data_IF_889688124431
#
_entry.id   IF_889688124431
#
_cell.length_a   1.000
_cell.length_b   1.000
_cell.length_c   1.000
_cell.angle_alpha   90.00
_cell.angle_beta   90.00
_cell.angle_gamma   90.00
#
_symmetry.space_group_name_H-M   'P 1'
#
loop_
_entity.id
_entity.type
_entity.pdbx_description
1 polymer ?
#
# COMPACT_ATOMS: atom_id res chain seq x y z
N UNK A 1 -13.25 1.79 11.08
CA UNK A 1 -11.89 0.93 11.58
C UNK A 1 -12.11 0.26 12.69
N UNK A 2 -13.36 0.03 13.40
CA UNK A 2 -13.96 -0.84 14.90
C UNK A 2 -14.38 -2.34 14.55
N UNK A 3 -14.86 -2.31 12.87
CA UNK A 3 -15.54 -3.69 12.75
C UNK A 3 -14.80 -5.09 12.37
N UNK A 4 -13.71 -5.37 11.56
CA UNK A 4 -13.14 -6.15 11.07
C UNK A 4 -12.14 -6.65 12.05
N UNK A 5 -11.31 -6.02 13.32
CA UNK A 5 -10.68 -6.11 14.55
C UNK A 5 -11.86 -7.36 15.10
N UNK A 6 -12.91 -6.84 15.09
CA UNK A 6 -13.99 -7.84 15.96
C UNK A 6 -14.92 -8.83 15.49
N UNK A 7 -14.45 -8.99 13.47
CA UNK A 7 -14.65 -10.04 12.78
C UNK A 7 -13.51 -11.39 12.65
N UNK A 8 -12.73 -10.56 12.98
CA UNK A 8 -10.91 -11.91 13.21
C UNK A 8 -10.88 -11.99 14.17
N UNK A 9 -10.92 -10.85 15.55
CA UNK A 9 -10.94 -11.26 16.84
C UNK A 9 -12.04 -11.82 17.59
N UNK A 10 -13.45 -10.91 16.80
CA UNK A 10 -14.85 -10.91 18.12
C UNK A 10 -15.82 -11.74 17.72
N UNK A 11 -15.09 -13.28 17.24
CA UNK A 11 -15.45 -14.55 16.79
C UNK A 11 -15.04 -15.49 18.64
N UNK A 12 -14.66 -14.55 19.39
CA UNK A 12 -14.07 -15.03 20.38
C UNK A 12 -14.63 -15.32 21.83
N UNK A 13 -15.57 -14.10 22.14
CA UNK A 13 -16.68 -14.21 23.62
C UNK A 13 -17.39 -15.25 23.54
N UNK A 14 -18.05 -15.37 22.65
CA UNK A 14 -19.41 -16.67 22.32
C UNK A 14 -18.28 -18.35 22.59
N UNK A 15 -17.58 -18.33 21.74
CA UNK A 15 -16.61 -19.49 22.21
C UNK A 15 -16.19 -20.07 23.05
N UNK A 16 -15.50 -18.74 24.23
CA UNK A 16 -14.91 -18.85 25.27
C UNK A 16 -16.01 -19.19 26.80
N UNK A 17 -17.15 -19.24 25.93
CA UNK A 17 -18.37 -19.38 27.56
C UNK A 17 -18.60 -20.98 27.25
N UNK A 18 -18.73 -21.65 26.38
CA UNK A 18 -18.47 -23.10 25.96
C UNK A 18 -17.79 -23.83 26.35
N UNK A 19 -16.04 -23.42 26.79
CA UNK A 19 -15.14 -23.75 27.11
C UNK A 19 -14.78 -23.24 28.99
N UNK A 20 -15.74 -23.10 29.28
CA UNK A 20 -16.03 -22.89 30.88
C UNK A 20 -16.58 -24.62 31.23
N UNK A 21 -15.23 -25.06 31.38
CA UNK A 21 -15.59 -27.08 32.29
C UNK A 21 -16.24 -26.78 33.65
N UNK A 22 -17.42 -27.49 34.05
CA UNK A 22 -17.95 -27.83 35.40
C UNK A 22 -16.93 -27.93 35.92
N UNK A 23 -16.39 -27.28 37.13
CA UNK A 23 -15.27 -27.32 38.58
C UNK A 23 -16.15 -29.03 39.17
N UNK A 24 -15.60 -29.97 38.29
CA UNK A 24 -15.99 -31.23 39.43
C UNK A 24 -14.51 -31.50 39.54
N UNK A 25 -14.76 -31.71 40.85
CA UNK A 25 -13.39 -31.89 41.80
C UNK A 25 -13.12 -33.62 41.86
N UNK A 26 -11.51 -33.64 41.33
CA UNK A 26 -10.91 -34.92 41.29
C UNK A 26 -9.76 -34.70 40.27
N UNK A 27 -8.82 -34.75 40.75
CA UNK A 27 -7.66 -35.32 39.74
C UNK A 27 -7.43 -35.42 38.21
N UNK A 28 -7.71 -34.14 38.00
CA UNK A 28 -7.62 -33.34 36.74
C UNK A 28 -6.22 -33.64 36.34
N UNK A 29 -5.96 -34.90 35.45
CA UNK A 29 -4.60 -35.31 35.56
C UNK A 29 -3.65 -33.88 34.84
N UNK A 30 -2.20 -34.11 36.04
CA UNK A 30 -1.27 -32.62 35.53
C UNK A 30 -0.80 -32.84 34.06
N UNK A 31 -1.00 -34.20 33.48
CA UNK A 31 -1.21 -34.00 31.86
C UNK A 31 -1.94 -33.11 31.42
N UNK A 32 -2.86 -33.18 31.13
CA UNK A 32 -4.07 -32.26 30.87
C UNK A 32 -3.77 -30.71 30.50
N UNK A 33 -3.52 -30.56 31.78
CA UNK A 33 -2.50 -29.21 32.23
C UNK A 33 -1.24 -28.82 31.12
N UNK A 34 -0.38 -29.51 31.18
CA UNK A 34 0.41 -29.38 30.41
C UNK A 34 0.44 -29.36 29.33
N UNK A 35 -0.33 -30.22 28.73
CA UNK A 35 -0.73 -30.76 27.46
C UNK A 35 -1.51 -28.91 26.98
N UNK A 36 -2.89 -28.74 27.65
CA UNK A 36 -3.42 -27.52 27.40
C UNK A 36 -2.30 -26.04 27.16
N UNK A 37 -1.34 -26.01 28.50
CA UNK A 37 -0.16 -25.26 28.63
C UNK A 37 0.60 -25.27 27.37
N UNK A 38 1.17 -26.36 26.70
CA UNK A 38 1.81 -26.56 25.31
C UNK A 38 1.27 -25.83 24.27
N UNK A 39 -0.28 -26.59 24.24
CA UNK A 39 -1.38 -26.06 23.11
C UNK A 39 -1.54 -24.72 22.82
N UNK A 40 -1.66 -24.26 24.30
CA UNK A 40 -1.65 -22.13 23.78
C UNK A 40 -0.41 -21.76 23.82
N UNK A 41 0.90 -22.34 24.07
CA UNK A 41 2.25 -21.78 23.78
C UNK A 41 2.71 -22.06 22.11
N UNK A 42 1.95 -22.72 21.87
CA UNK A 42 2.36 -23.08 20.24
C UNK A 42 1.15 -22.48 19.55
N UNK A 43 0.38 -22.31 20.08
CA UNK A 43 -0.77 -21.43 19.59
C UNK A 43 -0.20 -19.87 19.40
N UNK A 44 0.08 -19.34 20.40
CA UNK A 44 0.94 -17.87 20.43
C UNK A 44 1.88 -17.50 19.37
N UNK A 45 3.54 -18.38 19.93
CA UNK A 45 4.14 -18.31 19.10
C UNK A 45 3.82 -18.77 17.28
N UNK A 46 2.70 -19.73 16.89
CA UNK A 46 2.36 -19.85 15.41
C UNK A 46 2.29 -18.47 15.20
N UNK A 47 0.87 -17.55 15.87
CA UNK A 47 0.42 -16.32 15.79
C UNK A 47 1.51 -15.03 15.83
N UNK A 48 2.59 -14.84 16.67
CA UNK A 48 3.59 -14.65 16.73
C UNK A 48 4.24 -14.18 15.26
N UNK A 49 4.69 -15.32 14.71
CA UNK A 49 5.39 -15.92 13.64
C UNK A 49 4.59 -15.32 12.50
N UNK A 50 3.00 -15.39 12.36
CA UNK A 50 2.24 -15.02 11.41
C UNK A 50 2.13 -13.65 11.24
N UNK A 51 2.27 -12.92 12.50
CA UNK A 51 1.99 -11.81 12.63
C UNK A 51 3.40 -10.95 11.93
N UNK A 52 4.29 -11.42 12.80
CA UNK A 52 5.86 -11.20 12.12
C UNK A 52 6.17 -11.49 10.67
N UNK A 53 5.93 -12.31 9.93
CA UNK A 53 6.01 -12.55 8.75
C UNK A 53 5.14 -11.38 8.48
N UNK A 54 3.92 -10.95 8.45
CA UNK A 54 3.05 -10.07 7.86
C UNK A 54 3.54 -8.72 7.60
N UNK A 55 4.02 -8.60 8.93
CA UNK A 55 4.77 -7.13 9.15
C UNK A 55 6.27 -7.06 8.41
N UNK A 56 6.41 -8.36 8.70
CA UNK A 56 7.94 -7.88 7.57
C UNK A 56 7.93 -7.65 6.31
N UNK A 57 7.31 -9.18 5.70
CA UNK A 57 6.77 -8.84 4.37
C UNK A 57 6.39 -7.43 3.80
N UNK A 58 5.50 -7.03 4.67
CA UNK A 58 5.02 -5.71 3.89
C UNK A 58 5.90 -4.94 4.03
N UNK A 59 6.90 -4.31 5.03
CA UNK A 59 7.86 -3.79 5.13
C UNK A 59 8.61 -3.49 4.29
N UNK A 60 9.36 -4.70 3.54
CA UNK A 60 10.40 -5.25 2.70
C UNK A 60 9.66 -4.92 1.39
N UNK A 61 8.39 -5.12 1.56
CA UNK A 61 7.64 -4.77 -0.28
C UNK A 61 7.73 -3.20 -0.14
N UNK A 62 7.45 -2.31 0.63
CA UNK A 62 7.41 -1.61 0.60
C UNK A 62 8.86 -0.38 0.09
N UNK A 63 9.53 -0.76 1.06
CA UNK A 63 11.00 -0.68 1.15
C UNK A 63 11.23 -1.01 -0.29
N UNK A 64 11.29 -1.53 -1.10
CA UNK A 64 11.41 -2.22 -2.03
C UNK A 64 11.16 -1.77 -3.40
N UNK A 65 9.24 -1.62 -3.46
CA UNK A 65 8.55 -0.89 -4.29
C UNK A 65 9.10 1.03 -4.30
N UNK A 66 9.52 1.35 -3.07
CA UNK A 66 9.88 2.84 -3.42
C UNK A 66 10.86 3.03 -4.15
N UNK A 67 11.81 2.49 -3.71
CA UNK A 67 13.12 2.88 -4.50
C UNK A 67 12.89 2.31 -6.00
N UNK A 68 12.27 1.43 -6.46
CA UNK A 68 12.20 1.31 -7.89
C UNK A 68 11.35 2.69 -8.13
N UNK A 69 9.82 2.89 -7.72
CA UNK A 69 9.40 3.92 -7.91
C UNK A 69 9.39 5.95 -7.82
N UNK A 70 10.25 5.55 -6.79
CA UNK A 70 11.06 7.01 -7.23
C UNK A 70 12.20 6.80 -8.68
N UNK A 71 13.28 5.68 -8.94
CA UNK A 71 13.64 5.75 -10.12
C UNK A 71 12.52 6.13 -11.54
N UNK A 72 11.42 4.77 -11.23
CA UNK A 72 10.80 5.30 -12.55
C UNK A 72 10.22 6.88 -12.66
N UNK A 73 9.96 7.33 -11.42
CA UNK A 73 9.61 9.10 -11.22
C UNK A 73 10.37 9.74 -11.82
N UNK A 74 11.41 9.72 -11.93
CA UNK A 74 12.61 10.31 -12.37
C UNK A 74 12.78 10.24 -13.82
N UNK A 75 12.55 8.71 -14.32
CA UNK A 75 12.88 8.63 -15.68
C UNK A 75 11.41 9.33 -16.50
N UNK A 76 9.91 8.91 -15.72
CA UNK A 76 8.86 9.86 -15.99
C UNK A 76 8.62 10.88 -16.20
N UNK A 77 9.56 11.33 -15.34
CA UNK A 77 10.14 12.99 -14.89
C UNK A 77 10.69 13.84 -16.06
N UNK A 78 11.55 13.15 -17.02
CA UNK A 78 12.58 13.34 -18.10
C UNK A 78 11.83 13.37 -19.32
N UNK A 79 10.92 11.92 -18.94
CA UNK A 79 10.37 11.53 -20.73
C UNK A 79 9.29 12.59 -20.51
N UNK A 80 8.27 12.94 -19.95
CA UNK A 80 7.11 13.67 -19.52
C UNK A 80 7.73 15.15 -19.90
N UNK A 81 8.85 15.71 -19.37
CA UNK A 81 9.44 17.22 -19.25
C UNK A 81 8.84 18.13 -20.81
N UNK A 82 8.97 17.07 -22.19
CA UNK A 82 8.98 17.82 -23.20
C UNK A 82 7.51 17.87 -23.19
N UNK A 83 6.79 17.25 -22.70
CA UNK A 83 5.05 17.88 -22.66
C UNK A 83 4.59 19.03 -22.65
N UNK A 84 5.58 19.92 -21.45
CA UNK A 84 5.07 20.96 -21.21
C UNK A 84 5.38 22.12 -22.20
N UNK A 85 6.20 21.54 -23.59
CA UNK A 85 6.83 22.65 -24.36
C UNK A 85 5.47 22.15 -25.73
N UNK A 86 5.19 23.16 -26.72
CA UNK A 86 4.51 23.22 -27.60
C UNK A 86 5.13 22.17 -28.69
N UNK A 87 4.19 20.96 -29.19
CA UNK A 87 4.70 20.10 -30.54
C UNK A 87 5.69 18.87 -29.94
N UNK A 88 5.57 18.48 -28.91
CA UNK A 88 6.35 17.65 -29.16
C UNK A 88 5.63 15.97 -29.02
N UNK A 89 4.57 15.55 -29.99
CA UNK A 89 3.70 14.32 -29.87
C UNK A 89 4.65 13.20 -29.63
N UNK A 90 6.03 13.26 -30.10
CA UNK A 90 6.80 11.98 -29.61
C UNK A 90 6.70 11.85 -28.38
N UNK A 91 7.21 12.73 -27.25
CA UNK A 91 7.05 12.20 -26.09
C UNK A 91 6.27 11.51 -25.80
N UNK A 92 5.03 11.87 -26.37
CA UNK A 92 3.57 11.15 -25.93
C UNK A 92 3.60 9.49 -26.12
N UNK A 93 4.50 9.11 -27.22
CA UNK A 93 4.52 8.04 -27.82
C UNK A 93 5.58 7.22 -26.55
N UNK A 94 6.83 8.07 -26.36
CA UNK A 94 8.38 7.76 -25.64
C UNK A 94 7.54 6.70 -24.50
N UNK A 95 6.88 7.82 -23.52
CA UNK A 95 5.65 7.69 -22.56
C UNK A 95 4.92 6.50 -22.18
N UNK A 96 4.30 6.22 -23.54
CA UNK A 96 2.88 5.32 -23.69
C UNK A 96 4.23 3.74 -23.72
N UNK A 97 5.47 3.70 -24.34
CA UNK A 97 5.73 2.47 -24.61
C UNK A 97 6.88 2.32 -23.08
N UNK A 98 7.19 3.46 -22.59
CA UNK A 98 7.97 3.07 -21.08
C UNK A 98 6.92 2.61 -20.45
N UNK A 99 5.45 2.81 -20.31
CA UNK A 99 4.60 2.84 -18.88
C UNK A 99 4.44 1.15 -19.73
N UNK A 100 3.86 0.71 -20.60
CA UNK A 100 4.01 -0.63 -21.22
C UNK A 100 4.60 -1.74 -21.11
N UNK A 101 6.09 -1.08 -20.67
CA UNK A 101 6.88 -1.92 -20.72
C UNK A 101 6.79 -2.16 -19.22
N UNK A 102 6.90 -1.80 -17.99
CA UNK A 102 6.90 -1.71 -16.65
C UNK A 102 5.11 -2.25 -16.38
N UNK A 103 4.68 -3.89 -15.97
CA UNK A 103 3.58 -3.67 -15.66
C UNK A 103 3.17 -3.56 -14.36
N UNK A 104 3.85 -2.68 -13.95
CA UNK A 104 3.75 -2.34 -12.12
C UNK A 104 3.26 -0.96 -12.21
N UNK A 105 3.68 -0.26 -13.42
CA UNK A 105 2.75 1.12 -13.85
C UNK A 105 1.37 0.99 -13.96
N UNK A 106 0.36 1.39 -13.16
CA UNK A 106 -0.99 1.06 -13.33
C UNK A 106 -1.43 2.35 -14.26
N UNK A 107 -1.17 3.85 -13.84
CA UNK A 107 -0.99 4.86 -14.47
C UNK A 107 -0.19 6.19 -14.39
N UNK A 108 -0.02 7.10 -15.32
CA UNK A 108 0.68 8.65 -14.85
C UNK A 108 -0.36 9.66 -15.53
N UNK A 109 -0.33 10.39 -14.72
CA UNK A 109 -0.69 11.71 -14.84
C UNK A 109 0.15 12.56 -14.71
N UNK A 110 0.11 13.94 -15.67
CA UNK A 110 0.69 15.61 -15.44
C UNK A 110 -0.49 16.18 -15.20
N UNK A 111 0.01 17.38 -14.52
CA UNK A 111 -1.04 18.11 -13.85
C UNK A 111 -0.76 19.79 -14.67
N UNK A 112 -1.30 20.43 -14.66
CA UNK A 112 -0.92 22.03 -14.66
C UNK A 112 -1.13 22.63 -13.25
N UNK A 113 -0.51 24.01 -13.26
CA UNK A 113 -0.13 24.60 -11.88
C UNK A 113 -1.33 24.56 -11.14
N UNK A 114 -2.41 24.26 -11.79
CA UNK A 114 -4.29 24.80 -11.34
C UNK A 114 -4.69 23.42 -10.63
N UNK A 115 -4.13 22.14 -10.87
CA UNK A 115 -4.47 21.06 -10.49
C UNK A 115 -4.97 20.24 -11.48
N UNK A 116 -5.34 20.70 -12.32
CA UNK A 116 -6.26 20.14 -13.57
C UNK A 116 -4.94 19.55 -14.62
N UNK A 117 -6.02 18.40 -14.94
CA UNK A 117 -5.06 16.92 -15.63
C UNK A 117 -4.58 17.53 -17.00
N UNK A 118 -3.83 17.41 -17.28
CA UNK A 118 -2.79 18.28 -18.47
C UNK A 118 -2.82 17.13 -19.65
N UNK A 119 -2.40 16.04 -19.10
CA UNK A 119 -2.32 14.31 -19.65
C UNK A 119 -2.02 13.29 -18.91
N UNK A 120 -2.87 12.21 -19.28
CA UNK A 120 -2.88 11.03 -18.42
C UNK A 120 -2.94 9.59 -19.39
N UNK A 121 -2.00 8.85 -19.30
CA UNK A 121 -1.82 7.78 -19.52
C UNK A 121 -2.30 6.33 -18.75
N UNK A 122 -2.67 5.59 -18.74
CA UNK A 122 -2.84 3.88 -18.46
C UNK A 122 -2.11 2.95 -18.72
N UNK A 123 -1.66 2.24 -18.78
CA UNK A 123 -0.53 1.05 -19.03
C UNK A 123 -2.48 -0.22 -19.51
N UNK A 124 -1.61 -0.80 -20.65
CA UNK A 124 -2.92 -1.37 -21.68
C UNK A 124 -3.52 -2.45 -20.52
N UNK A 125 -2.57 -3.11 -19.45
CA UNK A 125 -3.22 -4.36 -18.44
C UNK A 125 -3.89 -3.60 -17.36
N UNK A 126 -4.05 -2.24 -17.63
CA UNK A 126 -5.33 -1.90 -16.56
C UNK A 126 -6.69 -1.78 -16.69
N UNK A 127 -7.27 -1.82 -15.40
CA UNK A 127 -8.99 -2.19 -15.27
C UNK A 127 -8.86 -0.67 -15.39
N UNK A 128 -9.56 -0.07 -16.43
CA UNK A 128 -9.69 1.56 -16.19
C UNK A 128 -10.15 2.26 -15.49
N UNK A 129 -9.47 3.66 -15.02
CA UNK A 129 -9.77 3.97 -13.38
C UNK A 129 -10.07 5.38 -13.93
N UNK A 130 -11.10 6.40 -12.85
CA UNK A 130 -11.19 7.46 -13.05
C UNK A 130 -9.57 8.28 -12.59
N UNK A 131 -9.27 9.01 -13.30
CA UNK A 131 -8.06 10.03 -13.06
C UNK A 131 -8.41 11.03 -11.26
N UNK A 132 -7.84 10.52 -10.41
CA UNK A 132 -7.92 11.58 -9.31
C UNK A 132 -7.11 13.02 -9.94
N UNK A 133 -8.49 14.35 -9.54
CA UNK A 133 -8.13 14.98 -9.62
C UNK A 133 -7.17 15.82 -8.63
N UNK A 134 -6.44 16.33 -8.31
CA UNK A 134 -5.23 16.79 -7.27
C UNK A 134 -6.11 18.47 -6.36
N UNK A 135 -6.50 18.02 -5.54
CA UNK A 135 -7.12 19.19 -4.68
C UNK A 135 -6.25 20.69 -4.63
N UNK A 136 -6.56 21.40 -4.28
CA UNK A 136 -6.09 22.76 -3.51
C UNK A 136 -4.79 22.58 -2.38
N UNK A 137 -5.35 21.94 -1.06
CA UNK A 137 -4.52 21.38 -0.07
C UNK A 137 -3.37 20.40 -0.08
N UNK A 138 -3.42 20.19 -1.35
CA UNK A 138 -2.30 18.62 -1.65
C UNK A 138 -1.47 19.44 -2.87
N UNK A 139 -2.43 20.65 -3.71
CA UNK A 139 -0.61 21.32 -4.57
C UNK A 139 -0.46 22.47 -3.61
N UNK A 140 -0.99 22.99 -2.46
CA UNK A 140 -0.04 23.26 -1.68
C UNK A 140 1.13 22.79 -1.10
N UNK A 141 0.59 21.42 -0.44
CA UNK A 141 2.16 20.57 -0.14
C UNK A 141 2.91 20.33 -0.83
N UNK A 142 2.68 20.39 -2.59
CA UNK A 142 3.88 19.87 -3.53
C UNK A 142 3.99 20.90 -3.93
N UNK A 143 3.49 22.06 -3.75
CA UNK A 143 4.42 23.41 -4.07
C UNK A 143 5.66 23.70 -2.95
N UNK A 144 5.51 23.15 -1.54
CA UNK A 144 5.95 23.58 -0.61
C UNK A 144 7.07 22.45 -0.50
N UNK A 145 7.53 21.26 -1.53
CA UNK A 145 7.85 20.16 -1.95
C UNK A 145 9.51 20.51 -3.21
N UNK A 146 9.01 21.88 -3.69
CA UNK A 146 10.09 22.43 -4.88
C UNK A 146 10.93 22.73 -4.26
N UNK A 147 12.38 21.98 -4.67
CA UNK A 147 13.66 22.02 -4.37
C UNK A 147 13.91 21.54 -2.95
N UNK A 148 13.39 20.77 -2.00
CA UNK A 148 13.37 20.09 -1.28
C UNK A 148 14.30 18.84 -1.36
N UNK A 149 14.96 18.54 -0.45
CA UNK A 149 15.83 16.46 -0.90
C UNK A 149 15.36 15.46 -1.28
N UNK A 150 14.00 15.51 -1.02
CA UNK A 150 13.22 14.61 -1.39
C UNK A 150 11.75 15.13 -1.80
N UNK A 151 11.61 15.90 -3.16
CA UNK A 151 10.47 16.21 -3.88
C UNK A 151 9.44 15.67 -4.11
N UNK A 152 8.70 14.97 -2.91
CA UNK A 152 7.85 13.53 -3.52
C UNK A 152 7.10 13.37 -2.37
N UNK A 153 5.67 12.83 -2.85
CA UNK A 153 4.90 12.29 -1.62
C UNK A 153 4.60 11.20 -2.02
N UNK A 154 4.29 10.36 -1.09
CA UNK A 154 4.15 8.63 -1.03
C UNK A 154 2.79 8.81 -0.76
N UNK A 155 1.58 8.50 -0.87
CA UNK A 155 0.28 7.64 -0.27
C UNK A 155 0.39 6.15 -0.67
N UNK A 156 -0.28 5.54 0.68
CA UNK A 156 -0.41 4.16 0.86
C UNK A 156 -1.46 4.03 1.19
N UNK A 157 -2.83 3.83 0.41
CA UNK A 157 -3.78 3.03 1.38
C UNK A 157 -3.65 2.26 2.65
N UNK A 158 -3.84 2.01 3.41
CA UNK A 158 -3.79 1.05 4.59
C UNK A 158 -4.97 -0.07 4.79
N UNK A 159 -5.52 0.00 3.39
CA UNK A 159 -6.12 -0.79 3.37
C UNK A 159 -6.10 -1.67 1.69
N UNK A 160 -5.17 -1.18 1.21
CA UNK A 160 -4.79 -1.40 -0.11
C UNK A 160 -3.17 -0.96 -0.33
N UNK A 161 -2.46 -2.30 0.61
CA UNK A 161 -1.23 -1.86 0.44
C UNK A 161 -0.31 -2.33 -0.83
N UNK A 162 -0.61 -2.83 -1.72
CA UNK A 162 -0.77 -3.28 -3.26
C UNK A 162 -0.47 -1.69 -4.42
N UNK A 163 -1.15 -0.81 -4.09
CA UNK A 163 -1.06 0.36 -4.57
C UNK A 163 -0.56 1.59 -4.02
N UNK A 164 0.55 2.08 -5.10
CA UNK A 164 1.15 3.07 -3.92
C UNK A 164 1.03 4.54 -5.20
N UNK A 165 0.29 5.70 -4.32
CA UNK A 165 0.33 6.73 -5.23
C UNK A 165 1.73 7.64 -5.37
N UNK A 166 2.46 8.18 -6.12
CA UNK A 166 3.44 8.86 -6.33
C UNK A 166 3.45 10.25 -6.69
N UNK A 167 3.63 11.50 -6.05
CA UNK A 167 3.39 12.69 -6.59
C UNK A 167 4.45 13.58 -6.25
N UNK A 168 4.87 13.94 -7.47
CA UNK A 168 6.38 15.37 -7.74
C UNK A 168 5.97 16.34 -7.96
N UNK A 169 6.48 17.52 -7.52
CA UNK A 169 6.55 18.15 -8.46
C UNK A 169 7.49 18.42 -9.59
N UNK A 170 6.86 18.87 -10.84
CA UNK A 170 8.16 19.42 -11.85
C UNK A 170 8.59 20.94 -11.79
#
# INVERSE_FOLDING_TARGET
MKQWFATVFGVIPEMLDRITPSRGVGKRVLINEILSLQLIITAIIGALAIAGLYWGGQWVLQDNYSRWAMQWTEELNELGAPLYLPNDDEAALRLESFINKYPEIDRVSYYQGDGSVMYALENESSEGGRYPTIDADMLEELTELVGAEAPYLVDSSFLNAREFQIMAPV
#
